data_IF_459032951763
#
_entry.id   IF_459032951763
#
_cell.length_a   1.000
_cell.length_b   1.000
_cell.length_c   1.000
_cell.angle_alpha   90.00
_cell.angle_beta   90.00
_cell.angle_gamma   90.00
#
_symmetry.space_group_name_H-M   'P 1'
#
loop_
_entity.id
_entity.type
_entity.pdbx_description
1 polymer ?
#
# COMPACT_ATOMS: atom_id res chain seq x y z
N UNK A 1 -49.84 -16.80 0.91
CA UNK A 1 -49.37 -15.05 0.38
C UNK A 1 -48.06 -15.15 1.20
N UNK A 2 -48.02 -15.28 2.57
CA UNK A 2 -46.63 -15.44 3.26
C UNK A 2 -45.29 -16.38 2.46
N UNK A 3 -45.79 -17.39 2.76
CA UNK A 3 -44.81 -18.06 2.39
C UNK A 3 -43.79 -17.94 1.14
N UNK A 4 -44.60 -17.49 -0.08
CA UNK A 4 -43.69 -16.83 -0.61
C UNK A 4 -42.96 -15.91 -0.58
N UNK A 5 -42.99 -14.80 0.04
CA UNK A 5 -42.32 -13.73 0.23
C UNK A 5 -41.23 -14.17 1.24
N UNK A 6 -41.14 -14.94 2.57
CA UNK A 6 -40.31 -15.84 2.72
C UNK A 6 -39.15 -16.58 1.80
N UNK A 7 -39.85 -17.33 0.76
CA UNK A 7 -38.83 -17.79 -0.15
C UNK A 7 -38.06 -16.94 -0.98
N UNK A 8 -38.96 -15.64 -1.39
CA UNK A 8 -37.85 -14.71 -2.07
C UNK A 8 -37.32 -13.91 -1.11
N UNK A 9 -37.21 -14.02 -0.17
CA UNK A 9 -36.56 -12.98 1.20
C UNK A 9 -35.50 -14.09 1.41
N UNK A 10 -35.60 -15.54 1.36
CA UNK A 10 -34.14 -16.37 1.66
C UNK A 10 -33.47 -16.39 0.39
N UNK A 11 -33.93 -16.48 -0.50
CA UNK A 11 -33.27 -16.42 -1.97
C UNK A 11 -32.46 -14.73 -2.28
N UNK A 12 -32.69 -13.77 -1.98
CA UNK A 12 -32.36 -12.63 -1.83
C UNK A 12 -31.25 -12.37 -1.18
N UNK A 13 -31.23 -13.01 0.09
CA UNK A 13 -30.10 -12.93 1.04
C UNK A 13 -28.97 -14.01 0.66
N UNK A 14 -29.26 -15.12 0.18
CA UNK A 14 -28.21 -16.06 -0.47
C UNK A 14 -27.76 -15.81 -1.48
N UNK A 15 -28.37 -15.08 -2.28
CA UNK A 15 -27.58 -14.16 -3.32
C UNK A 15 -26.57 -13.19 -2.96
N UNK A 16 -26.88 -12.24 -2.03
CA UNK A 16 -25.89 -10.94 -1.77
C UNK A 16 -25.30 -11.98 -1.15
N UNK A 17 -24.95 -13.29 -0.28
CA UNK A 17 -24.04 -13.78 0.48
C UNK A 17 -23.64 -14.68 -0.06
N UNK A 18 -23.75 -14.98 -1.84
CA UNK A 18 -22.71 -15.75 -2.06
C UNK A 18 -21.93 -14.50 -3.12
N UNK A 19 -22.53 -13.16 -3.15
CA UNK A 19 -21.67 -12.17 -4.36
C UNK A 19 -20.79 -11.67 -2.76
N UNK A 20 -21.02 -11.63 -1.79
CA UNK A 20 -20.40 -11.39 -0.69
C UNK A 20 -18.87 -12.15 -0.15
N UNK A 21 -19.25 -13.75 -0.54
CA UNK A 21 -18.09 -14.89 -0.70
C UNK A 21 -17.33 -14.97 -1.85
N UNK A 22 -17.72 -14.35 -3.08
CA UNK A 22 -16.66 -14.45 -3.87
C UNK A 22 -16.04 -12.75 -4.03
N UNK A 23 -16.53 -11.91 -3.91
CA UNK A 23 -15.53 -10.34 -3.78
C UNK A 23 -14.48 -11.13 -2.32
N UNK A 24 -14.41 -11.91 -1.72
CA UNK A 24 -13.56 -12.55 -0.45
C UNK A 24 -12.53 -13.40 -1.39
N UNK A 25 -13.07 -14.33 -2.03
CA UNK A 25 -11.65 -14.73 -3.45
C UNK A 25 -11.72 -13.57 -4.39
N UNK A 26 -11.78 -12.83 -4.55
CA UNK A 26 -11.31 -11.82 -5.94
C UNK A 26 -9.90 -11.41 -5.04
N UNK A 27 -9.06 -12.46 -4.98
CA UNK A 27 -7.14 -11.94 -4.83
C UNK A 27 -7.41 -11.55 -6.35
N UNK A 28 -7.13 -10.41 -6.42
CA UNK A 28 -6.49 -8.95 -7.24
C UNK A 28 -5.40 -9.97 -8.32
N UNK A 29 -5.67 -10.08 -9.68
CA UNK A 29 -4.63 -11.45 -10.05
C UNK A 29 -3.68 -10.78 -10.43
N UNK A 30 -3.41 -9.50 -10.42
CA UNK A 30 -2.02 -8.65 -11.01
C UNK A 30 -1.19 -8.31 -10.10
N UNK A 31 -1.50 -9.12 -8.40
CA UNK A 31 0.10 -9.40 -7.41
C UNK A 31 0.27 -10.46 -7.60
N UNK A 32 -0.47 -11.12 -8.33
CA UNK A 32 -0.27 -12.86 -7.43
C UNK A 32 0.89 -13.49 -8.49
N UNK A 33 1.61 -12.92 -9.86
CA UNK A 33 2.81 -13.75 -10.33
C UNK A 33 4.14 -13.48 -9.79
N UNK A 34 4.66 -13.03 -8.91
CA UNK A 34 5.66 -13.02 -8.49
C UNK A 34 5.38 -12.25 -6.52
N UNK A 35 5.43 -13.59 -5.82
CA UNK A 35 5.49 -13.58 -4.56
C UNK A 35 6.04 -12.92 -3.74
N UNK A 36 7.33 -13.62 -4.33
CA UNK A 36 8.84 -13.22 -3.71
C UNK A 36 9.26 -11.89 -3.70
N UNK A 37 9.38 -11.66 -4.85
CA UNK A 37 10.21 -9.58 -5.26
C UNK A 37 9.19 -8.78 -4.28
N UNK A 38 8.06 -8.74 -4.82
CA UNK A 38 6.81 -8.14 -4.42
C UNK A 38 7.04 -7.70 -3.34
N UNK A 39 6.02 -9.12 -2.45
CA UNK A 39 6.70 -9.29 -0.85
C UNK A 39 7.44 -8.68 -0.06
N UNK A 40 8.67 -8.81 -0.35
CA UNK A 40 9.84 -8.05 0.42
C UNK A 40 9.83 -6.77 0.06
N UNK A 41 10.03 -6.43 -0.95
CA UNK A 41 9.49 -4.98 -1.40
C UNK A 41 8.35 -4.12 -0.48
N UNK A 42 7.35 -4.84 -0.46
CA UNK A 42 5.90 -4.14 0.74
C UNK A 42 6.00 -4.26 2.01
N UNK A 43 6.69 -5.62 2.51
CA UNK A 43 6.52 -5.42 3.81
C UNK A 43 8.04 -5.05 3.93
N UNK A 44 9.06 -4.36 3.52
CA UNK A 44 10.78 -3.63 3.46
C UNK A 44 10.09 -2.08 3.73
N UNK A 45 8.77 -1.80 2.77
CA UNK A 45 8.49 -0.42 2.83
C UNK A 45 7.54 -0.01 3.94
N UNK A 46 6.39 -0.95 4.48
CA UNK A 46 5.93 -1.26 5.38
C UNK A 46 6.33 -0.76 7.00
N UNK A 47 7.80 -1.85 7.11
CA UNK A 47 8.26 -2.14 7.83
C UNK A 47 9.20 -0.65 8.67
N UNK A 48 9.68 -0.18 7.34
CA UNK A 48 10.25 1.35 7.13
C UNK A 48 9.49 2.65 7.48
N UNK A 49 8.27 2.62 6.97
CA UNK A 49 6.82 3.33 7.81
C UNK A 49 7.02 3.48 8.93
N UNK A 50 6.70 2.05 9.34
CA UNK A 50 6.85 2.28 10.75
C UNK A 50 7.61 2.71 11.98
N UNK A 51 8.84 2.26 11.39
CA UNK A 51 10.32 2.59 12.37
C UNK A 51 10.12 4.42 11.76
N UNK A 52 9.76 5.11 10.86
CA UNK A 52 9.82 6.32 10.57
C UNK A 52 8.92 6.86 11.26
N UNK A 53 7.46 6.73 11.69
CA UNK A 53 6.69 7.31 12.05
C UNK A 53 6.75 6.81 13.82
N UNK A 54 7.44 6.18 14.38
CA UNK A 54 7.96 6.07 16.04
C UNK A 54 9.67 6.88 16.11
N UNK A 55 10.29 7.18 15.41
CA UNK A 55 11.72 8.04 15.20
C UNK A 55 10.51 9.73 14.93
N UNK A 56 10.20 9.75 14.02
CA UNK A 56 9.93 11.41 13.48
C UNK A 56 9.32 11.92 15.20
N UNK A 57 8.02 11.83 15.84
CA UNK A 57 7.74 12.41 16.91
C UNK A 57 8.83 13.42 18.06
N UNK A 58 10.04 12.49 18.68
CA UNK A 58 11.01 12.55 19.15
C UNK A 58 12.06 14.01 18.68
N UNK A 59 12.14 13.55 17.50
CA UNK A 59 13.12 14.71 16.83
C UNK A 59 12.45 16.32 16.24
N UNK A 60 11.10 15.60 16.25
CA UNK A 60 9.90 16.98 15.70
C UNK A 60 9.93 17.70 17.21
N UNK A 61 10.03 17.07 18.34
CA UNK A 61 10.07 17.17 19.71
C UNK A 61 11.26 18.09 19.68
N UNK A 62 12.63 17.68 19.88
CA UNK A 62 13.18 18.49 20.34
C UNK A 62 13.90 19.90 18.92
N UNK A 63 13.09 19.82 17.66
CA UNK A 63 13.59 20.78 17.04
C UNK A 63 12.16 21.96 17.34
N UNK A 64 10.91 21.65 17.63
CA UNK A 64 9.73 22.48 18.07
C UNK A 64 11.01 23.25 19.73
N UNK A 65 11.32 23.02 20.60
CA UNK A 65 11.81 23.08 21.61
C UNK A 65 13.31 23.89 21.47
N UNK A 66 14.06 23.55 20.11
CA UNK A 66 15.27 24.61 20.53
C UNK A 66 15.08 26.03 19.12
N UNK A 67 14.56 25.59 18.16
CA UNK A 67 14.39 26.23 17.45
C UNK A 67 13.03 27.13 16.88
N UNK A 68 11.77 26.75 17.59
CA UNK A 68 10.04 26.84 17.57
C UNK A 68 9.65 26.43 15.98
N UNK A 69 8.65 26.88 15.85
CA UNK A 69 7.44 26.02 15.39
C UNK A 69 7.62 26.47 13.58
N UNK A 70 8.12 27.61 13.59
CA UNK A 70 8.75 27.73 12.24
C UNK A 70 10.06 27.06 11.42
N UNK A 71 11.04 26.76 12.38
CA UNK A 71 11.93 25.52 12.00
C UNK A 71 11.26 23.85 11.67
N UNK A 72 10.20 23.76 12.74
CA UNK A 72 9.58 22.14 12.13
C UNK A 72 8.90 22.61 10.70
N UNK A 73 8.09 23.10 10.40
CA UNK A 73 7.32 23.79 9.48
C UNK A 73 8.45 23.56 7.91
N UNK A 74 9.71 24.49 8.18
CA UNK A 74 10.66 24.40 7.30
C UNK A 74 11.67 23.10 6.79
N UNK A 75 11.59 22.11 8.11
CA UNK A 75 12.58 20.46 8.14
C UNK A 75 11.31 20.33 7.50
N UNK A 76 9.79 20.20 7.71
CA UNK A 76 9.11 18.99 6.79
C UNK A 76 9.04 19.64 5.52
N UNK A 77 9.02 20.71 5.24
CA UNK A 77 9.26 21.36 3.47
C UNK A 77 10.32 20.67 2.98
N UNK A 78 11.44 21.02 3.88
CA UNK A 78 12.75 20.84 3.14
C UNK A 78 12.80 18.90 3.11
N UNK A 79 12.38 18.73 3.80
CA UNK A 79 12.23 16.64 3.69
C UNK A 79 11.34 16.64 2.57
N UNK A 80 10.31 17.17 2.40
CA UNK A 80 8.82 16.67 1.30
C UNK A 80 10.20 17.01 0.15
N UNK A 81 10.93 17.92 -0.43
CA UNK A 81 11.05 18.77 -1.49
C UNK A 81 12.55 17.82 -1.78
N UNK A 82 13.12 16.84 -0.34
CA UNK A 82 14.56 16.67 -0.80
C UNK A 82 13.65 15.22 -1.50
N UNK A 83 13.04 14.28 -0.87
CA UNK A 83 11.93 13.58 -1.49
C UNK A 83 11.72 13.45 -2.66
N UNK A 84 11.10 14.44 -3.42
CA UNK A 84 10.92 14.81 -4.37
C UNK A 84 11.90 14.75 -5.24
N UNK A 85 12.79 15.02 -5.15
CA UNK A 85 13.79 15.31 -5.93
C UNK A 85 14.92 14.20 -5.90
N UNK A 86 14.83 13.52 -4.83
CA UNK A 86 15.34 11.82 -4.69
C UNK A 86 14.42 10.99 -5.25
N UNK A 87 12.86 10.95 -5.59
CA UNK A 87 12.14 10.22 -6.39
C UNK A 87 12.52 10.94 -7.88
N UNK A 88 12.51 12.05 -8.35
CA UNK A 88 12.55 12.83 -9.33
C UNK A 88 14.14 12.02 -10.31
N UNK A 89 15.13 12.32 -9.45
CA UNK A 89 16.48 11.55 -9.58
C UNK A 89 16.11 9.96 -10.20
N UNK A 90 15.96 9.34 -9.21
CA UNK A 90 16.22 7.83 -9.05
C UNK A 90 14.77 7.12 -9.27
N UNK A 91 13.80 7.95 -9.89
CA UNK A 91 11.89 7.28 -9.87
C UNK A 91 11.51 7.53 -11.45
N UNK A 92 12.85 7.57 -12.66
CA UNK A 92 12.51 7.37 -14.08
C UNK A 92 13.27 6.25 -14.71
N UNK A 93 13.69 5.44 -14.17
CA UNK A 93 14.11 4.44 -14.57
C UNK A 93 13.77 2.94 -14.57
N UNK A 94 12.68 2.77 -13.70
CA UNK A 94 11.81 0.91 -13.75
C UNK A 94 10.57 1.42 -14.14
N UNK A 95 10.45 2.32 -15.22
CA UNK A 95 8.59 2.12 -15.68
C UNK A 95 9.28 1.33 -17.17
N UNK A 96 10.26 0.82 -17.65
CA UNK A 96 10.36 0.11 -18.87
C UNK A 96 10.94 -1.17 -19.01
N UNK A 97 11.38 -1.77 -17.93
CA UNK A 97 11.19 -3.81 -18.07
C UNK A 97 9.96 -3.69 -17.47
N UNK A 98 9.21 -4.53 -18.54
CA UNK A 98 7.97 -5.42 -18.15
C UNK A 98 8.32 -6.57 -17.23
N UNK A 99 7.69 -6.87 -16.64
CA UNK A 99 7.70 -7.84 -15.50
C UNK A 99 8.09 -9.62 -16.23
N UNK A 100 7.66 -9.66 -17.16
CA UNK A 100 7.75 -10.47 -18.29
C UNK A 100 9.34 -11.18 -18.18
N UNK A 101 10.01 -10.22 -18.07
CA UNK A 101 11.50 -10.57 -18.24
C UNK A 101 11.85 -11.25 -17.09
N UNK A 102 11.74 -11.15 -16.11
CA UNK A 102 12.22 -11.52 -14.44
C UNK A 102 11.02 -13.31 -14.08
N UNK A 103 10.16 -13.47 -14.78
CA UNK A 103 9.80 -14.68 -14.90
C UNK A 103 10.38 -15.54 -15.16
N UNK A 104 11.15 -15.92 -16.42
CA UNK A 104 11.43 -16.22 -17.57
C UNK A 104 13.14 -17.41 -16.68
N UNK A 105 13.62 -16.38 -15.64
CA UNK A 105 14.51 -17.28 -14.82
C UNK A 105 14.57 -18.17 -14.11
N UNK A 106 12.98 -17.77 -13.61
CA UNK A 106 12.50 -18.75 -11.91
C UNK A 106 12.08 -19.96 -13.09
N UNK A 107 11.95 -20.40 -14.65
CA UNK A 107 11.50 -21.74 -15.09
C UNK A 107 12.85 -22.09 -15.76
N UNK A 108 13.97 -21.68 -15.76
CA UNK A 108 15.35 -22.13 -16.10
C UNK A 108 15.84 -23.21 -15.10
#
# INVERSE_FOLDING_TARGET
MVLLKLTRAKNSILIKLKRDLDFRNFDAPEFKTSGSITLRGVGFANAAGRVASIVTPPIIAAILTTYGTNAVFATVLGLLVFFAVVIGVAGVETMGKSLEEINKDVYL
#
